data_IF_708018598332
#
_entry.id   IF_708018598332
#
_cell.length_a   1.000
_cell.length_b   1.000
_cell.length_c   1.000
_cell.angle_alpha   90.00
_cell.angle_beta   90.00
_cell.angle_gamma   90.00
#
_symmetry.space_group_name_H-M   'P 1'
#
loop_
_entity.id
_entity.type
_entity.pdbx_description
1 polymer ?
#
# COMPACT_ATOMS: atom_id res chain seq x y z
N UNK A 1 36.07 -37.53 -30.86
CA UNK A 1 37.49 -36.38 -29.83
C UNK A 1 38.31 -35.55 -30.97
N UNK A 2 37.74 -35.02 -32.18
CA UNK A 2 38.62 -33.87 -32.68
C UNK A 2 37.49 -33.36 -33.61
N UNK A 3 36.24 -32.81 -32.91
CA UNK A 3 35.36 -32.19 -34.26
C UNK A 3 34.81 -30.97 -33.68
N UNK A 4 35.35 -30.69 -32.08
CA UNK A 4 34.31 -29.57 -31.10
C UNK A 4 35.56 -28.82 -30.78
N UNK A 5 36.66 -28.51 -31.68
CA UNK A 5 37.95 -27.34 -31.52
C UNK A 5 37.27 -26.38 -32.39
N UNK A 6 36.78 -26.55 -33.62
CA UNK A 6 36.28 -25.55 -34.55
C UNK A 6 35.44 -24.65 -34.74
N UNK A 7 34.59 -24.24 -33.94
CA UNK A 7 33.34 -23.76 -33.43
C UNK A 7 34.03 -22.40 -32.02
N UNK A 8 34.75 -21.93 -31.92
CA UNK A 8 35.27 -21.36 -30.62
C UNK A 8 35.47 -19.82 -31.42
N UNK A 9 36.19 -19.94 -32.61
CA UNK A 9 36.96 -18.78 -33.25
C UNK A 9 36.15 -17.69 -34.29
N UNK A 10 35.01 -17.98 -34.49
CA UNK A 10 34.13 -17.06 -35.16
C UNK A 10 33.11 -16.45 -35.21
N UNK A 11 33.38 -16.08 -33.54
CA UNK A 11 32.35 -15.35 -33.07
C UNK A 11 32.68 -13.97 -31.76
N UNK A 12 33.67 -13.55 -32.09
CA UNK A 12 34.62 -12.26 -31.99
C UNK A 12 34.88 -11.11 -32.94
N UNK A 13 34.10 -11.05 -34.09
CA UNK A 13 34.00 -10.16 -35.67
C UNK A 13 32.83 -9.40 -35.67
N UNK A 14 32.07 -8.99 -34.68
CA UNK A 14 30.88 -8.30 -34.84
C UNK A 14 30.40 -7.51 -34.15
N UNK A 15 31.10 -7.22 -33.10
CA UNK A 15 30.52 -6.01 -31.56
C UNK A 15 32.07 -4.96 -32.17
N UNK A 16 31.83 -4.19 -32.92
CA UNK A 16 32.56 -2.81 -33.01
C UNK A 16 31.29 -2.17 -33.40
N UNK A 17 30.73 -1.46 -31.86
CA UNK A 17 30.38 -0.05 -32.24
C UNK A 17 30.88 0.23 -30.07
N UNK A 18 31.60 0.68 -30.25
CA UNK A 18 31.90 1.06 -28.71
C UNK A 18 31.52 2.50 -28.46
N UNK A 19 30.76 2.34 -27.00
CA UNK A 19 30.03 3.48 -26.28
C UNK A 19 28.80 3.45 -24.99
N UNK A 20 28.50 2.29 -25.12
CA UNK A 20 27.79 2.00 -23.88
C UNK A 20 28.25 0.81 -23.17
N UNK A 21 29.08 0.34 -23.24
CA UNK A 21 29.92 -1.22 -22.49
C UNK A 21 31.19 -0.59 -21.52
N UNK A 22 31.51 0.39 -21.53
CA UNK A 22 32.43 1.35 -20.42
C UNK A 22 31.41 1.73 -19.38
N UNK A 23 30.18 2.05 -19.44
CA UNK A 23 29.18 2.39 -18.33
C UNK A 23 28.95 1.00 -17.84
N UNK A 24 28.58 0.31 -18.32
CA UNK A 24 27.84 -1.05 -17.56
C UNK A 24 29.18 -1.50 -16.45
N UNK A 25 30.79 -1.77 -17.05
CA UNK A 25 31.23 -2.07 -16.31
C UNK A 25 31.73 -1.51 -15.30
N UNK A 26 31.77 -0.21 -14.88
CA UNK A 26 32.16 0.85 -14.06
C UNK A 26 30.50 1.07 -13.05
N UNK A 27 30.10 0.84 -13.25
CA UNK A 27 28.58 0.89 -12.27
C UNK A 27 28.80 -0.84 -11.33
N UNK A 28 29.12 -1.91 -12.31
CA UNK A 28 29.23 -2.84 -11.44
C UNK A 28 30.81 -2.96 -10.35
N UNK A 29 31.64 -2.64 -11.03
CA UNK A 29 32.95 -2.44 -9.91
C UNK A 29 32.40 -1.66 -8.89
N UNK A 30 31.51 -0.64 -9.17
CA UNK A 30 31.71 0.40 -7.94
C UNK A 30 30.81 -0.07 -6.74
N UNK A 31 30.32 -0.73 -7.02
CA UNK A 31 29.64 -1.49 -5.60
C UNK A 31 30.31 -2.24 -5.13
N UNK A 32 30.92 -3.42 -5.72
CA UNK A 32 31.97 -4.17 -5.24
C UNK A 32 32.74 -4.21 -4.46
N UNK A 33 33.41 -2.59 -4.91
CA UNK A 33 34.39 -2.14 -4.15
C UNK A 33 33.80 -1.21 -2.89
N UNK A 34 33.03 -1.01 -2.85
CA UNK A 34 32.31 -0.37 -1.62
C UNK A 34 31.87 -0.91 -0.32
N UNK A 35 31.43 -2.62 -1.40
CA UNK A 35 31.50 -3.53 0.32
C UNK A 35 32.30 -3.78 1.21
N UNK A 36 33.51 -3.82 0.09
CA UNK A 36 34.80 -4.48 0.79
C UNK A 36 35.31 -3.34 1.70
N UNK A 37 34.88 -1.90 2.02
CA UNK A 37 35.56 -0.81 2.37
C UNK A 37 34.87 -0.68 3.86
N UNK A 38 33.66 -0.84 3.86
CA UNK A 38 32.58 -0.99 5.20
C UNK A 38 33.12 -1.65 6.26
N UNK A 39 33.27 -3.04 5.92
CA UNK A 39 33.77 -4.62 6.19
C UNK A 39 35.23 -4.07 7.83
N UNK A 40 36.03 -3.42 6.80
CA UNK A 40 37.29 -3.09 7.39
C UNK A 40 37.16 -2.09 8.75
N UNK A 41 36.37 -1.48 8.85
CA UNK A 41 36.32 -0.64 10.66
C UNK A 41 35.36 -0.92 11.47
N UNK A 42 35.28 -1.23 11.82
CA UNK A 42 34.81 -1.68 13.41
C UNK A 42 35.38 -2.71 14.30
N UNK A 43 35.94 -1.76 15.09
CA UNK A 43 35.94 -2.44 16.92
C UNK A 43 35.75 -1.04 17.92
N UNK A 44 35.08 -1.65 18.43
CA UNK A 44 34.81 -0.69 19.56
C UNK A 44 35.37 -0.85 20.67
N UNK A 45 35.70 0.66 21.18
CA UNK A 45 36.30 0.90 22.46
C UNK A 45 35.94 2.04 23.04
N UNK A 46 35.53 1.14 24.65
CA UNK A 46 34.82 1.54 25.61
C UNK A 46 35.56 2.85 26.29
N UNK A 47 34.20 3.61 26.84
CA UNK A 47 35.28 4.53 27.74
C UNK A 47 34.13 4.10 29.11
N UNK A 48 34.42 3.94 30.45
CA UNK A 48 34.39 4.39 31.70
C UNK A 48 33.67 5.62 32.05
N UNK A 49 32.76 4.93 33.25
CA UNK A 49 31.87 5.90 34.04
C UNK A 49 33.15 6.76 34.87
N UNK A 50 32.97 8.04 35.81
CA UNK A 50 33.97 8.59 36.62
C UNK A 50 32.84 9.51 37.02
N UNK A 51 32.27 10.02 38.46
CA UNK A 51 31.25 10.73 39.11
C UNK A 51 32.31 11.60 39.90
N UNK A 52 31.81 13.19 39.93
CA UNK A 52 31.85 13.63 41.35
C UNK A 52 31.25 15.30 41.19
N UNK A 53 30.08 15.30 41.97
CA UNK A 53 29.68 16.66 42.53
C UNK A 53 30.51 18.19 42.42
N UNK A 54 29.18 18.81 42.26
CA UNK A 54 29.26 20.03 43.32
C UNK A 54 29.49 21.47 43.08
N UNK A 55 28.46 22.76 43.25
CA UNK A 55 28.56 23.85 43.71
C UNK A 55 29.13 25.18 42.69
N UNK A 56 28.71 26.37 42.23
CA UNK A 56 28.07 27.16 42.84
C UNK A 56 27.69 28.49 42.02
N UNK A 57 26.52 28.84 42.62
CA UNK A 57 26.26 30.28 42.62
C UNK A 57 26.35 31.14 41.53
N UNK A 58 25.65 31.87 40.51
CA UNK A 58 26.31 33.05 40.07
C UNK A 58 24.75 33.24 39.58
N UNK A 59 24.33 35.00 40.11
CA UNK A 59 23.28 35.78 39.99
C UNK A 59 23.75 36.46 38.60
N UNK A 60 22.57 36.85 37.47
CA UNK A 60 22.78 38.39 37.11
C UNK A 60 21.54 38.67 36.17
N UNK A 61 20.79 39.56 36.75
CA UNK A 61 19.31 40.01 36.34
C UNK A 61 19.64 40.90 34.76
N UNK A 62 18.67 40.54 33.94
CA UNK A 62 18.55 41.52 32.93
C UNK A 62 17.03 42.04 33.08
N UNK A 63 16.34 43.14 33.52
CA UNK A 63 15.11 43.99 32.61
C UNK A 63 15.20 44.52 31.92
N UNK A 64 14.40 44.34 30.62
CA UNK A 64 13.62 45.32 29.81
C UNK A 64 12.69 45.06 29.12
N UNK A 65 11.40 45.86 29.71
CA UNK A 65 10.52 46.51 28.54
C UNK A 65 9.76 45.20 27.64
N UNK A 66 8.29 45.17 28.71
CA UNK A 66 7.04 45.79 28.21
C UNK A 66 6.85 46.38 26.54
N UNK A 67 6.69 45.84 25.97
CA UNK A 67 6.00 46.70 24.42
C UNK A 67 4.70 46.01 24.03
N UNK A 68 3.68 46.79 24.24
CA UNK A 68 2.13 46.43 23.91
C UNK A 68 2.41 46.47 22.32
N UNK A 69 1.91 46.02 21.80
CA UNK A 69 2.17 45.88 19.93
C UNK A 69 1.00 44.91 19.43
N UNK A 70 -0.18 45.72 19.18
CA UNK A 70 -1.80 45.15 18.39
C UNK A 70 -1.84 43.82 17.91
N UNK A 71 -3.23 43.00 18.25
CA UNK A 71 -3.73 41.87 17.59
C UNK A 71 -3.66 41.67 16.46
N UNK A 72 -2.62 40.32 16.19
CA UNK A 72 -2.53 39.54 15.06
C UNK A 72 -3.81 39.05 15.55
N UNK A 73 -4.89 39.07 13.96
CA UNK A 73 -5.82 37.84 14.04
C UNK A 73 -5.45 36.64 13.90
N UNK A 74 -6.14 35.64 14.36
CA UNK A 74 -5.58 34.14 14.33
C UNK A 74 -6.23 33.83 12.78
N UNK A 75 -5.06 34.30 12.11
CA UNK A 75 -5.32 33.56 10.24
C UNK A 75 -5.20 32.00 10.30
N UNK A 76 -6.40 31.90 10.04
CA UNK A 76 -6.60 30.37 9.36
C UNK A 76 -5.44 29.46 8.98
N UNK A 77 -4.90 28.87 9.15
CA UNK A 77 -4.22 28.16 8.57
C UNK A 77 -4.24 27.17 7.57
N UNK A 78 -4.18 27.79 6.45
CA UNK A 78 -4.87 26.77 5.29
C UNK A 78 -3.86 25.57 5.34
N UNK A 79 -4.44 24.43 6.04
CA UNK A 79 -4.06 23.23 5.99
C UNK A 79 -3.63 23.30 4.50
N UNK A 80 -2.41 23.41 3.86
CA UNK A 80 -2.10 22.76 3.21
C UNK A 80 -2.52 21.49 2.33
N UNK A 81 -3.21 21.34 1.10
CA UNK A 81 -4.23 20.46 0.64
C UNK A 81 -2.70 19.36 0.01
N UNK A 82 -2.76 18.30 0.84
CA UNK A 82 -1.96 17.52 0.70
C UNK A 82 -1.78 17.13 -0.73
N UNK A 83 -0.79 16.73 -1.70
CA UNK A 83 -0.63 16.94 -3.03
C UNK A 83 -1.45 15.31 -3.27
N UNK A 84 -2.66 15.58 -3.88
CA UNK A 84 -3.91 14.75 -4.37
C UNK A 84 -3.37 12.72 -4.57
N UNK A 85 -3.02 11.88 -3.67
CA UNK A 85 -2.93 10.59 -3.68
C UNK A 85 -3.67 9.95 -4.31
N UNK A 86 -2.24 9.30 -5.32
CA UNK A 86 -3.07 8.12 -6.35
C UNK A 86 -4.14 7.10 -5.65
N UNK A 87 -5.23 6.92 -5.88
CA UNK A 87 -6.42 6.10 -5.70
C UNK A 87 -5.63 4.69 -6.45
N UNK A 88 -6.01 3.37 -5.45
CA UNK A 88 -5.37 2.05 -5.88
C UNK A 88 -6.77 1.29 -5.10
N UNK A 89 -7.94 1.63 -5.38
CA UNK A 89 -8.67 0.59 -4.82
C UNK A 89 -8.58 -0.96 -5.50
N UNK A 90 -8.56 -1.15 -7.37
CA UNK A 90 -8.16 -2.43 -7.45
C UNK A 90 -6.79 -1.92 -8.22
N UNK A 91 -5.65 -2.57 -7.99
CA UNK A 91 -4.14 -3.32 -8.83
C UNK A 91 -4.53 -4.50 -9.45
N UNK A 92 -4.84 -4.70 -10.61
CA UNK A 92 -4.75 -5.37 -11.53
C UNK A 92 -3.59 -6.00 -12.16
N UNK A 93 -3.82 -6.74 -12.12
CA UNK A 93 -2.08 -7.67 -13.19
C UNK A 93 -2.15 -8.05 -14.53
N UNK A 94 -1.19 -7.66 -15.28
CA UNK A 94 -1.20 -8.09 -16.58
C UNK A 94 0.08 -8.73 -16.27
N UNK A 95 -0.21 -10.04 -17.52
CA UNK A 95 0.86 -10.90 -17.64
C UNK A 95 2.18 -10.28 -18.88
N UNK A 96 3.12 -9.49 -18.44
CA UNK A 96 4.08 -9.32 -19.20
C UNK A 96 4.42 -9.75 -20.82
N UNK A 97 4.40 -11.24 -20.84
CA UNK A 97 4.58 -12.32 -21.80
C UNK A 97 3.33 -12.20 -22.93
N UNK A 98 1.61 -11.91 -22.66
CA UNK A 98 0.81 -11.93 -23.20
C UNK A 98 0.16 -10.96 -23.82
N UNK A 99 0.53 -10.90 -25.23
CA UNK A 99 0.48 -9.69 -26.27
C UNK A 99 -1.21 -8.98 -26.09
N UNK A 100 -2.30 -10.12 -26.22
CA UNK A 100 -3.39 -9.92 -26.02
C UNK A 100 -4.06 -9.81 -24.67
N UNK A 101 -3.48 -9.98 -23.70
CA UNK A 101 -3.96 -9.38 -22.50
C UNK A 101 -3.25 -7.79 -22.16
N UNK A 102 -2.08 -7.83 -22.23
CA UNK A 102 -1.39 -5.99 -22.70
C UNK A 102 -2.42 -5.36 -23.49
N UNK A 103 -2.63 -5.74 -24.97
CA UNK A 103 -3.82 -4.94 -25.54
C UNK A 103 -5.01 -4.53 -24.94
N UNK A 104 -5.75 -5.47 -24.73
CA UNK A 104 -7.26 -5.93 -23.81
C UNK A 104 -6.87 -4.88 -22.46
N UNK A 105 -6.03 -4.75 -21.68
CA UNK A 105 -5.68 -4.19 -20.48
C UNK A 105 -6.05 -2.08 -20.64
N UNK A 106 -5.77 -2.03 -22.12
CA UNK A 106 -6.24 -0.77 -22.39
C UNK A 106 -7.47 0.03 -21.98
N UNK A 107 -8.26 -1.21 -21.89
CA UNK A 107 -10.05 -0.76 -22.09
C UNK A 107 -10.14 -0.53 -20.67
N UNK A 108 -9.41 -1.98 -19.60
CA UNK A 108 -10.14 -1.44 -18.26
C UNK A 108 -10.20 -0.67 -17.21
N UNK A 109 -10.98 -0.67 -17.03
CA UNK A 109 -11.20 0.15 -16.22
C UNK A 109 -10.71 -0.51 -14.07
N UNK A 110 -9.41 -0.09 -14.20
CA UNK A 110 -8.80 -0.33 -13.19
C UNK A 110 -7.97 1.12 -12.41
N UNK A 111 -7.47 1.33 -11.35
CA UNK A 111 -7.29 1.99 -10.80
C UNK A 111 -5.67 2.26 -10.88
N UNK A 112 -5.31 0.97 -10.94
CA UNK A 112 -3.59 0.51 -10.79
C UNK A 112 -3.52 -0.65 -12.26
N UNK A 113 -3.24 -0.82 -13.56
CA UNK A 113 -2.40 -1.41 -14.00
C UNK A 113 -1.10 -2.03 -14.01
N UNK A 114 -0.70 -3.30 -13.39
CA UNK A 114 0.84 -3.97 -13.14
C UNK A 114 1.34 -4.63 -14.59
N UNK A 115 1.92 -4.33 -15.06
CA UNK A 115 2.38 -5.26 -16.20
C UNK A 115 3.55 -5.92 -15.78
N UNK A 116 3.56 -7.74 -15.41
CA UNK A 116 3.84 -8.50 -14.39
C UNK A 116 5.44 -8.96 -15.29
N UNK A 117 6.30 -8.92 -14.96
CA UNK A 117 7.74 -9.16 -15.51
C UNK A 117 8.16 -10.68 -14.75
N UNK A 118 7.47 -11.11 -13.39
CA UNK A 118 7.63 -11.92 -12.28
C UNK A 118 6.77 -13.03 -12.46
N UNK A 119 5.95 -13.62 -11.65
CA UNK A 119 5.70 -15.23 -11.32
C UNK A 119 4.57 -15.13 -12.24
N UNK A 120 4.14 -14.10 -12.82
CA UNK A 120 3.22 -14.51 -14.48
C UNK A 120 3.67 -14.51 -15.71
N UNK A 121 4.87 -14.67 -15.82
CA UNK A 121 6.42 -14.85 -16.69
C UNK A 121 6.88 -16.49 -16.31
N UNK A 122 6.92 -16.99 -17.53
CA UNK A 122 7.77 -17.71 -17.49
C UNK A 122 9.40 -17.45 -17.70
N UNK A 123 10.03 -17.98 -17.34
CA UNK A 123 11.60 -17.83 -16.85
C UNK A 123 12.17 -17.60 -18.77
N UNK A 124 11.90 -18.61 -19.29
CA UNK A 124 12.17 -18.44 -20.76
C UNK A 124 11.67 -17.24 -21.52
N UNK A 125 10.73 -16.65 -21.23
CA UNK A 125 10.07 -15.34 -21.76
C UNK A 125 10.94 -14.06 -21.48
N UNK A 126 11.10 -13.76 -19.81
CA UNK A 126 11.56 -12.68 -19.83
C UNK A 126 12.13 -12.08 -20.43
N UNK A 127 13.37 -12.27 -21.37
CA UNK A 127 13.36 -11.07 -22.67
C UNK A 127 12.23 -10.65 -23.55
N UNK A 128 11.64 -11.64 -23.63
CA UNK A 128 10.35 -11.10 -24.90
C UNK A 128 9.43 -10.05 -23.92
N UNK A 129 9.48 -10.64 -22.55
CA UNK A 129 8.37 -9.71 -21.80
C UNK A 129 8.58 -8.14 -21.36
N UNK A 130 9.81 -8.33 -21.23
CA UNK A 130 10.42 -6.86 -21.38
C UNK A 130 10.52 -5.57 -22.27
N UNK A 131 10.63 -6.24 -23.31
CA UNK A 131 10.24 -5.27 -24.51
C UNK A 131 9.00 -5.19 -24.95
N UNK A 132 7.64 -6.34 -25.05
CA UNK A 132 6.54 -6.01 -24.96
C UNK A 132 5.75 -5.16 -23.74
N UNK A 133 6.45 -5.02 -22.48
CA UNK A 133 5.85 -4.27 -21.46
C UNK A 133 6.20 -2.87 -21.75
N UNK A 134 7.54 -2.28 -21.90
CA UNK A 134 8.06 -1.40 -22.50
C UNK A 134 6.88 -1.03 -23.86
N UNK A 135 6.61 -1.42 -24.51
CA UNK A 135 5.82 -1.50 -25.96
C UNK A 135 4.40 -0.75 -25.40
N UNK A 136 4.00 -1.52 -24.05
CA UNK A 136 2.44 -1.52 -23.99
C UNK A 136 2.61 -0.38 -22.86
N UNK A 137 3.37 -0.19 -22.28
CA UNK A 137 3.56 1.64 -21.49
C UNK A 137 4.32 2.77 -22.48
N UNK A 138 4.53 2.32 -23.24
CA UNK A 138 4.29 3.37 -24.73
C UNK A 138 3.42 4.03 -25.22
N UNK A 139 2.23 2.50 -25.72
CA UNK A 139 1.68 2.64 -26.55
C UNK A 139 -0.16 3.20 -26.15
N UNK A 140 -0.08 2.96 -25.01
CA UNK A 140 -1.16 3.30 -24.19
C UNK A 140 -1.42 5.25 -23.88
N UNK A 141 -2.25 5.14 -24.49
CA UNK A 141 -3.10 6.38 -24.31
C UNK A 141 -4.21 6.53 -23.09
N UNK A 142 -3.70 5.06 -22.10
CA UNK A 142 -4.88 5.16 -21.16
C UNK A 142 -4.51 6.36 -19.68
N UNK A 143 -5.12 7.15 -19.88
CA UNK A 143 -4.73 8.46 -19.19
C UNK A 143 -5.42 8.20 -17.73
N UNK A 144 -6.38 7.12 -17.25
CA UNK A 144 -6.99 7.36 -16.14
C UNK A 144 -6.31 6.08 -15.42
N UNK A 145 -6.08 4.72 -15.91
CA UNK A 145 -5.21 3.90 -14.64
C UNK A 145 -3.78 4.33 -14.63
N UNK A 146 -3.42 4.19 -13.21
CA UNK A 146 -1.78 4.33 -13.13
C UNK A 146 -1.12 3.08 -13.53
N UNK A 147 -0.20 3.42 -14.38
CA UNK A 147 0.63 2.56 -15.13
C UNK A 147 1.68 1.87 -14.59
N UNK A 148 2.18 0.62 -13.93
CA UNK A 148 2.55 0.14 -12.52
C UNK A 148 3.46 -0.82 -13.45
N UNK A 149 4.71 -1.12 -13.17
CA UNK A 149 5.54 -2.62 -13.69
C UNK A 149 5.99 -3.16 -12.40
N UNK A 150 5.86 -4.79 -12.11
CA UNK A 150 6.27 -5.58 -10.75
C UNK A 150 7.60 -6.03 -11.59
N UNK A 151 8.64 -5.65 -11.05
CA UNK A 151 10.10 -6.27 -11.96
C UNK A 151 9.65 -7.78 -11.61
N UNK A 152 11.07 -8.75 -11.21
CA UNK A 152 11.86 -9.74 -10.88
C UNK A 152 12.17 -9.40 -9.81
N UNK A 153 12.51 -9.95 -8.56
CA UNK A 153 12.84 -9.81 -7.53
C UNK A 153 14.30 -9.69 -7.06
N UNK A 154 14.51 -8.19 -6.24
CA UNK A 154 16.30 -8.21 -5.88
C UNK A 154 16.83 -9.31 -5.88
N UNK A 155 18.17 -9.48 -6.56
CA UNK A 155 18.96 -10.86 -6.13
C UNK A 155 18.30 -12.14 -7.30
N UNK A 156 17.26 -12.15 -7.89
CA UNK A 156 16.89 -12.61 -8.86
C UNK A 156 18.02 -13.22 -9.74
N UNK A 157 18.70 -12.02 -10.20
CA UNK A 157 19.81 -11.77 -11.32
C UNK A 157 19.15 -11.38 -12.67
N UNK A 158 17.70 -11.00 -12.54
CA UNK A 158 16.87 -10.51 -13.39
C UNK A 158 16.04 -8.80 -13.44
N UNK A 159 16.43 -8.67 -12.35
CA UNK A 159 15.96 -7.42 -11.90
C UNK A 159 16.31 -6.35 -12.83
N UNK A 160 18.17 -6.32 -12.70
CA UNK A 160 19.02 -5.39 -13.81
C UNK A 160 18.40 -5.30 -15.00
N UNK A 161 18.39 -6.43 -15.98
CA UNK A 161 17.58 -6.55 -17.24
C UNK A 161 16.25 -6.00 -16.96
N UNK A 162 15.29 -6.37 -15.65
CA UNK A 162 13.58 -5.51 -16.15
C UNK A 162 13.85 -3.92 -15.94
N UNK A 163 14.86 -3.78 -14.84
CA UNK A 163 14.71 -1.93 -14.69
C UNK A 163 15.55 -1.68 -15.67
N UNK A 164 16.65 -1.74 -16.40
CA UNK A 164 17.07 -1.25 -17.67
C UNK A 164 15.98 -0.91 -18.81
N UNK A 165 15.24 -1.71 -19.00
CA UNK A 165 14.12 -1.74 -19.92
C UNK A 165 13.20 -0.87 -19.28
N UNK A 166 12.43 -1.29 -18.75
CA UNK A 166 11.14 -0.67 -17.92
C UNK A 166 11.39 0.68 -17.75
N UNK A 167 12.71 1.58 -17.25
CA UNK A 167 13.00 2.76 -16.58
C UNK A 167 12.95 4.13 -17.42
N UNK A 168 13.08 3.47 -19.13
CA UNK A 168 13.77 4.38 -20.14
C UNK A 168 12.25 4.72 -20.58
N UNK A 169 10.90 4.12 -20.00
CA UNK A 169 9.89 4.50 -20.68
C UNK A 169 9.47 6.10 -19.60
N UNK A 170 8.91 7.07 -20.21
CA UNK A 170 8.35 7.97 -19.92
C UNK A 170 7.17 8.00 -19.22
N UNK A 171 6.55 6.88 -19.81
CA UNK A 171 4.97 6.91 -18.83
C UNK A 171 4.82 5.60 -17.76
N UNK A 172 5.98 5.13 -17.35
CA UNK A 172 6.42 4.44 -16.00
C UNK A 172 5.40 5.40 -14.81
N UNK A 173 4.71 5.03 -14.12
CA UNK A 173 4.40 5.75 -12.83
C UNK A 173 4.42 5.14 -11.62
N UNK A 174 4.40 3.94 -11.63
CA UNK A 174 5.22 3.01 -10.39
C UNK A 174 5.74 1.68 -10.40
N UNK A 175 6.73 1.32 -9.84
CA UNK A 175 7.83 0.15 -9.65
C UNK A 175 6.78 -0.70 -8.61
N UNK A 176 6.52 -2.08 -8.75
CA UNK A 176 5.87 -2.97 -7.87
C UNK A 176 7.32 -3.95 -7.62
N UNK A 177 7.60 -4.07 -6.40
CA UNK A 177 9.10 -4.45 -5.95
C UNK A 177 8.75 -5.96 -5.67
N UNK A 178 8.50 -7.16 -5.71
CA UNK A 178 8.12 -8.53 -5.18
C UNK A 178 9.14 -8.62 -4.30
N UNK A 179 8.79 -9.63 -3.20
CA UNK A 179 10.06 -10.34 -2.03
C UNK A 179 10.82 -9.45 -0.88
N UNK A 180 10.02 -8.15 -1.30
CA UNK A 180 11.02 -7.37 -0.63
C UNK A 180 11.58 -7.83 1.15
N UNK A 181 12.48 -7.55 1.58
CA UNK A 181 12.66 -8.38 2.59
C UNK A 181 13.37 -6.94 3.73
N UNK A 182 14.36 -6.62 2.64
CA UNK A 182 14.98 -5.30 3.58
C UNK A 182 14.63 -3.80 3.15
N UNK A 183 15.34 -2.64 3.66
CA UNK A 183 15.01 -1.66 3.24
C UNK A 183 16.54 -1.44 1.87
N UNK A 184 17.59 -2.62 1.60
CA UNK A 184 18.47 -2.21 0.46
C UNK A 184 18.01 -2.91 -0.75
N UNK A 185 16.85 -3.41 -0.63
CA UNK A 185 16.29 -3.93 -1.89
C UNK A 185 15.47 -2.74 -2.37
N UNK A 186 14.36 -1.86 -1.47
CA UNK A 186 14.03 -1.08 -2.20
C UNK A 186 14.93 0.28 -2.82
N UNK A 187 16.17 0.61 -1.62
CA UNK A 187 17.36 1.58 -2.18
C UNK A 187 18.07 0.86 -3.42
N UNK A 188 18.10 0.19 -3.29
CA UNK A 188 18.73 -0.49 -4.92
C UNK A 188 17.84 -0.37 -6.14
N UNK A 189 16.52 -0.57 -5.73
CA UNK A 189 15.40 0.21 -7.35
C UNK A 189 15.36 1.61 -7.29
N UNK A 190 15.70 2.44 -6.21
CA UNK A 190 15.89 3.73 -5.87
C UNK A 190 17.19 4.36 -6.56
N UNK A 191 18.23 3.59 -6.32
CA UNK A 191 19.54 4.06 -7.22
C UNK A 191 19.49 3.53 -8.60
N UNK A 192 18.66 2.70 -9.65
CA UNK A 192 18.28 2.16 -10.47
C UNK A 192 17.46 3.21 -11.19
N UNK A 193 16.59 4.26 -10.58
CA UNK A 193 16.06 5.01 -10.79
C UNK A 193 16.47 6.47 -10.85
N UNK A 194 17.23 6.75 -9.99
CA UNK A 194 18.37 7.77 -10.22
C UNK A 194 19.04 7.94 -11.31
N UNK A 195 19.48 6.69 -11.66
CA UNK A 195 20.71 6.31 -12.79
C UNK A 195 20.22 6.17 -14.12
N UNK A 196 19.04 5.56 -14.12
CA UNK A 196 18.56 5.23 -15.55
C UNK A 196 17.31 5.63 -16.00
N UNK A 197 16.78 6.07 -15.05
CA UNK A 197 15.02 6.83 -15.44
C UNK A 197 15.66 8.09 -16.28
N UNK A 198 14.42 8.60 -17.01
CA UNK A 198 14.72 9.91 -17.55
C UNK A 198 13.94 10.84 -16.60
N UNK A 199 14.41 12.43 -16.68
CA UNK A 199 13.94 13.22 -15.42
C UNK A 199 12.60 13.15 -15.18
N UNK A 200 11.67 13.24 -16.23
CA UNK A 200 9.99 12.94 -15.99
C UNK A 200 9.85 11.72 -15.29
N UNK A 201 10.07 10.49 -15.43
CA UNK A 201 10.28 9.23 -14.68
C UNK A 201 10.79 9.51 -13.12
N UNK A 202 12.14 10.41 -13.20
CA UNK A 202 12.76 9.79 -11.74
C UNK A 202 11.93 10.82 -11.33
N UNK A 203 11.30 11.99 -11.41
CA UNK A 203 10.69 12.63 -10.68
C UNK A 203 9.19 12.21 -10.20
N UNK A 204 8.61 10.99 -10.78
CA UNK A 204 6.91 10.98 -10.51
C UNK A 204 6.75 9.26 -10.35
N UNK A 205 7.78 8.92 -10.50
CA UNK A 205 8.20 7.50 -10.03
C UNK A 205 7.34 6.80 -8.75
N UNK A 206 6.52 6.36 -8.33
CA UNK A 206 6.34 5.59 -6.91
C UNK A 206 6.80 3.79 -6.95
N UNK A 207 6.88 3.69 -5.81
CA UNK A 207 7.31 2.09 -5.26
C UNK A 207 6.48 1.60 -4.43
N UNK A 208 5.55 0.36 -4.84
CA UNK A 208 5.15 -0.51 -4.26
C UNK A 208 5.58 -1.17 -3.49
N UNK A 209 6.01 -1.90 -2.61
CA UNK A 209 6.63 -3.03 -1.84
C UNK A 209 5.17 -4.32 -1.59
N UNK A 210 5.97 -5.12 -2.29
CA UNK A 210 5.26 -6.18 -1.87
C UNK A 210 5.87 -7.14 -0.86
N UNK A 211 5.16 -7.01 0.42
CA UNK A 211 5.50 -7.90 1.74
C UNK A 211 4.63 -9.23 1.61
N UNK A 212 5.14 -10.21 1.67
CA UNK A 212 5.08 -11.37 1.17
C UNK A 212 6.23 -12.80 1.94
N UNK A 213 6.78 -12.30 3.36
CA UNK A 213 7.84 -13.31 4.24
C UNK A 213 7.24 -12.64 5.57
N UNK A 214 7.85 -13.76 6.04
CA UNK A 214 8.34 -13.29 7.77
C UNK A 214 9.07 -12.17 8.11
N UNK A 215 10.65 -12.30 7.10
CA UNK A 215 11.26 -11.16 7.08
C UNK A 215 10.94 -9.91 6.50
N UNK A 216 10.33 -9.83 5.84
CA UNK A 216 9.52 -8.80 5.19
C UNK A 216 8.63 -8.26 6.53
N UNK A 217 7.61 -9.37 7.20
CA UNK A 217 6.86 -8.46 8.13
C UNK A 217 8.05 -7.96 9.42
N UNK A 218 9.14 -8.60 9.75
CA UNK A 218 9.71 -8.36 10.59
C UNK A 218 10.63 -7.10 10.48
N UNK A 219 10.80 -6.45 9.34
CA UNK A 219 11.21 -5.45 8.56
C UNK A 219 10.52 -4.03 8.34
N UNK A 220 9.55 -4.35 8.21
CA UNK A 220 7.96 -3.83 7.37
C UNK A 220 8.28 -2.16 8.03
N UNK A 221 8.97 -1.95 9.17
CA UNK A 221 9.18 -0.07 9.62
C UNK A 221 10.15 0.26 8.58
N UNK A 222 11.42 -0.42 8.32
CA UNK A 222 12.76 -0.17 7.88
C UNK A 222 12.69 -0.09 5.97
N UNK A 223 11.96 -0.92 5.78
CA UNK A 223 11.28 -1.09 3.94
C UNK A 223 10.33 0.14 4.29
N UNK A 224 9.37 0.40 4.90
CA UNK A 224 7.95 1.39 4.14
C UNK A 224 8.79 2.83 4.61
N UNK A 225 10.24 2.96 5.44
CA UNK A 225 10.77 4.52 5.32
C UNK A 225 12.20 4.65 4.95
N UNK A 226 12.21 3.22 3.94
CA UNK A 226 13.79 3.23 3.14
C UNK A 226 13.70 4.28 2.22
N UNK A 227 12.79 4.16 1.43
CA UNK A 227 13.03 6.10 -0.04
C UNK A 227 11.60 6.62 0.45
N UNK A 228 11.52 7.77 -0.03
CA UNK A 228 10.25 8.87 -0.11
C UNK A 228 9.32 8.30 -1.31
N UNK A 229 10.07 7.73 -2.47
CA UNK A 229 9.12 7.21 -3.56
C UNK A 229 8.21 5.96 -3.00
N UNK A 230 8.42 5.38 -1.74
CA UNK A 230 7.53 4.15 -1.39
C UNK A 230 6.77 4.96 -0.87
N UNK A 231 5.14 4.18 -1.41
CA UNK A 231 3.80 5.01 -1.63
C UNK A 231 2.62 3.57 -1.02
N UNK A 232 3.07 2.67 -1.01
CA UNK A 232 2.20 1.75 -0.61
C UNK A 232 3.11 0.16 -0.75
N UNK A 233 2.03 -0.21 0.39
CA UNK A 233 2.54 -1.82 0.85
C UNK A 233 1.44 -2.89 0.08
N UNK A 234 1.84 -3.61 -0.51
CA UNK A 234 1.16 -4.84 -0.90
C UNK A 234 1.07 -6.27 0.13
N UNK A 235 -0.28 -6.63 0.41
CA UNK A 235 0.47 -7.85 1.12
C UNK A 235 -0.51 -9.27 0.11
N UNK A 236 1.06 -10.71 -0.34
CA UNK A 236 0.71 -11.26 -1.20
C UNK A 236 0.59 -12.65 -0.14
N UNK A 237 -0.63 -12.68 -0.16
CA UNK A 237 -0.59 -13.78 0.47
C UNK A 237 -0.39 -15.30 0.57
N UNK A 238 -0.43 -15.68 -0.48
CA UNK A 238 0.64 -17.18 -1.42
C UNK A 238 1.37 -17.39 -0.97
N UNK A 239 2.65 -16.56 -0.96
CA UNK A 239 4.03 -16.42 -0.54
C UNK A 239 4.03 -16.05 0.86
N UNK A 240 3.90 -15.43 1.12
CA UNK A 240 3.50 -15.37 2.55
C UNK A 240 3.50 -16.74 3.84
N UNK A 241 1.98 -17.13 2.71
CA UNK A 241 1.87 -18.76 3.38
C UNK A 241 3.05 -19.56 3.27
N UNK A 242 3.20 -19.90 2.05
CA UNK A 242 4.46 -20.81 1.65
C UNK A 242 5.74 -19.79 2.42
N UNK A 243 5.78 -18.94 2.94
CA UNK A 243 7.02 -18.84 3.38
C UNK A 243 7.31 -19.20 5.36
N UNK A 244 5.70 -19.09 5.83
CA UNK A 244 5.80 -19.47 7.20
C UNK A 244 4.95 -20.58 7.40
N UNK A 245 5.05 -21.46 6.06
CA UNK A 245 3.90 -22.97 6.33
C UNK A 245 2.72 -23.07 6.83
N UNK A 246 2.01 -22.04 6.22
CA UNK A 246 0.73 -21.92 6.57
C UNK A 246 0.13 -22.33 5.94
N UNK A 247 -1.41 -22.90 5.82
CA UNK A 247 -2.19 -23.46 4.95
C UNK A 247 -3.71 -22.43 4.84
N UNK A 248 -3.62 -21.40 3.99
CA UNK A 248 -4.51 -20.79 3.34
C UNK A 248 -5.65 -21.31 3.81
N UNK A 249 -6.66 -20.90 4.82
CA UNK A 249 -8.45 -20.96 4.68
C UNK A 249 -9.10 -20.02 4.53
N UNK A 250 -10.52 -20.51 4.53
CA UNK A 250 -11.79 -19.11 4.09
C UNK A 250 -11.69 -18.24 4.69
N UNK A 251 -11.39 -18.34 6.37
CA UNK A 251 -11.23 -17.60 7.44
C UNK A 251 -10.37 -16.71 7.73
N UNK A 252 -9.01 -17.15 6.90
CA UNK A 252 -7.91 -16.16 6.65
C UNK A 252 -7.26 -15.51 8.20
N UNK A 253 -7.47 -16.73 9.14
CA UNK A 253 -7.44 -16.13 10.78
C UNK A 253 -5.34 -16.32 10.70
N UNK A 254 -5.27 -16.99 9.73
CA UNK A 254 -4.01 -18.10 10.03
C UNK A 254 -2.67 -16.30 9.30
N UNK A 255 -3.80 -15.18 8.93
CA UNK A 255 -2.83 -14.09 7.96
C UNK A 255 -3.58 -12.87 8.75
N UNK A 256 -4.06 -12.90 9.80
CA UNK A 256 -4.18 -12.01 10.38
C UNK A 256 -3.19 -10.86 10.71
N UNK A 257 -2.11 -11.34 11.52
CA UNK A 257 -0.71 -11.36 12.30
C UNK A 257 -0.37 -9.82 10.72
N UNK A 258 0.13 -11.06 9.87
CA UNK A 258 0.63 -9.90 9.17
C UNK A 258 -0.10 -8.95 8.44
N UNK A 259 -1.19 -8.98 8.05
CA UNK A 259 -2.55 -8.42 7.31
C UNK A 259 -2.47 -6.82 8.52
N UNK A 260 -2.24 -7.20 9.88
CA UNK A 260 -2.47 -6.35 10.63
C UNK A 260 -1.19 -5.48 10.86
N UNK A 261 -0.38 -6.17 10.74
CA UNK A 261 1.31 -5.20 10.45
C UNK A 261 1.14 -4.63 9.38
N UNK A 262 1.04 -5.10 8.18
CA UNK A 262 0.96 -4.09 7.09
C UNK A 262 0.35 -2.73 7.27
N UNK A 263 -1.11 -2.78 7.60
CA UNK A 263 -1.93 -1.53 7.46
C UNK A 263 -1.35 -1.13 8.46
N UNK A 264 -0.72 -1.16 9.78
CA UNK A 264 -0.52 -0.39 10.49
C UNK A 264 0.89 0.55 10.36
N UNK A 265 1.85 -0.39 9.51
CA UNK A 265 2.74 0.42 9.12
C UNK A 265 2.82 1.11 8.25
N UNK A 266 1.82 0.59 7.39
CA UNK A 266 1.37 1.41 5.86
C UNK A 266 0.43 3.23 6.94
N UNK A 267 -0.36 2.75 7.16
CA UNK A 267 -0.90 3.93 8.03
C UNK A 267 0.25 4.81 8.99
N UNK A 268 0.88 4.33 10.06
CA UNK A 268 2.35 4.79 10.31
C UNK A 268 2.85 6.30 9.62
N UNK A 269 3.33 5.59 8.20
CA UNK A 269 3.97 6.10 7.69
C UNK A 269 3.45 6.90 6.36
N UNK A 270 1.93 7.04 6.77
CA UNK A 270 1.26 7.50 4.98
C UNK A 270 1.84 6.71 4.30
N UNK A 271 1.40 5.47 4.26
CA UNK A 271 1.24 4.74 2.76
C UNK A 271 0.28 4.26 2.66
N UNK A 272 -0.31 3.63 1.38
CA UNK A 272 -1.34 2.80 1.00
C UNK A 272 -1.28 1.53 1.58
N UNK A 273 -2.20 0.66 2.04
CA UNK A 273 -2.36 -0.80 2.22
C UNK A 273 -2.98 -1.34 0.98
N UNK A 274 -2.67 -2.25 0.48
CA UNK A 274 -3.51 -2.90 -0.51
C UNK A 274 -3.16 -4.63 -0.18
N UNK A 275 -4.48 -5.05 -0.05
CA UNK A 275 -5.24 -6.70 0.28
C UNK A 275 -4.30 -7.67 -1.10
N UNK A 276 -4.66 -8.60 -0.59
CA UNK A 276 -4.26 -9.87 -1.08
C UNK A 276 -5.15 -10.26 -2.32
N UNK A 277 -4.81 -11.14 -3.17
CA UNK A 277 -5.56 -11.69 -4.10
C UNK A 277 -6.62 -12.68 -3.53
N UNK A 278 -7.44 -12.34 -4.28
CA UNK A 278 -9.04 -13.28 -4.19
C UNK A 278 -8.60 -14.40 -5.28
N UNK A 279 -8.38 -15.59 -5.02
CA UNK A 279 -8.69 -16.59 -5.70
C UNK A 279 -9.56 -17.26 -6.44
N UNK A 280 -10.04 -17.32 -5.70
CA UNK A 280 -11.80 -17.74 -6.30
C UNK A 280 -12.46 -16.82 -7.02
N UNK A 281 -11.63 -16.25 -8.23
CA UNK A 281 -12.45 -15.01 -8.95
C UNK A 281 -13.70 -15.12 -9.93
N UNK A 282 -14.27 -16.29 -9.95
CA UNK A 282 -15.66 -16.91 -10.16
C UNK A 282 -16.70 -16.53 -8.94
N UNK A 283 -16.28 -16.88 -7.66
CA UNK A 283 -17.31 -16.51 -6.69
C UNK A 283 -16.83 -14.81 -6.67
N UNK A 284 -18.06 -14.31 -6.91
CA UNK A 284 -18.03 -12.75 -6.67
C UNK A 284 -18.61 -12.14 -5.21
N UNK A 285 -19.56 -13.62 -4.13
CA UNK A 285 -19.48 -13.46 -2.75
C UNK A 285 -18.31 -13.48 -1.74
N UNK A 286 -17.59 -14.39 -2.56
CA UNK A 286 -16.46 -14.72 -1.51
C UNK A 286 -15.13 -13.34 -1.74
N UNK A 287 -15.42 -12.89 -3.39
CA UNK A 287 -15.02 -11.60 -3.54
C UNK A 287 -15.34 -10.69 -2.48
N UNK A 288 -16.56 -10.14 -2.04
CA UNK A 288 -16.94 -9.21 -1.73
C UNK A 288 -16.77 -9.23 -0.27
N UNK A 289 -16.81 -10.65 0.46
CA UNK A 289 -16.92 -10.80 1.90
C UNK A 289 -15.14 -10.21 1.80
N UNK A 290 -14.31 -10.84 1.06
CA UNK A 290 -12.95 -10.46 1.26
C UNK A 290 -12.29 -9.12 1.46
N UNK A 291 -12.85 -8.32 0.55
CA UNK A 291 -12.91 -6.85 0.20
C UNK A 291 -13.49 -6.37 1.37
N UNK A 292 -14.67 -6.67 1.64
CA UNK A 292 -15.18 -5.71 3.09
C UNK A 292 -14.38 -6.25 4.63
N UNK A 293 -13.81 -7.46 4.66
CA UNK A 293 -12.92 -7.36 5.48
C UNK A 293 -11.95 -6.83 5.49
N UNK A 294 -10.95 -6.75 4.30
CA UNK A 294 -9.95 -6.12 4.19
C UNK A 294 -9.99 -4.13 4.47
N UNK A 295 -11.15 -3.84 3.82
CA UNK A 295 -11.78 -2.45 3.91
C UNK A 295 -12.04 -2.39 5.35
N UNK A 296 -12.34 -3.07 6.28
CA UNK A 296 -12.59 -2.89 8.12
C UNK A 296 -11.57 -2.76 8.48
N UNK A 297 -10.54 -3.92 7.85
CA UNK A 297 -8.97 -3.77 9.13
C UNK A 297 -7.97 -2.33 8.75
N UNK A 298 -9.10 -1.64 7.47
CA UNK A 298 -8.32 -0.45 6.82
C UNK A 298 -7.01 -0.90 5.86
N UNK A 299 -7.37 -1.62 5.07
CA UNK A 299 -6.67 -1.73 3.54
C UNK A 299 -7.37 -0.56 2.65
N UNK A 300 -6.78 -0.06 1.56
CA UNK A 300 -7.30 1.23 0.95
C UNK A 300 -7.81 0.38 -0.92
N UNK A 301 -7.37 -0.80 -0.74
CA UNK A 301 -7.70 -1.80 -2.05
C UNK A 301 -7.47 -2.86 -2.17
N UNK A 302 -7.23 -3.70 -2.46
CA UNK A 302 -7.06 -5.26 -3.29
C UNK A 302 -6.49 -5.10 -4.50
N UNK A 303 -6.07 -6.44 -4.72
CA UNK A 303 -5.47 -7.03 -5.89
C UNK A 303 -6.03 -7.85 -6.70
N UNK A 304 -6.14 -7.63 -7.82
CA UNK A 304 -6.76 -8.36 -9.29
C UNK A 304 -5.99 -9.07 -9.97
N UNK A 305 -6.51 -10.35 -10.41
CA UNK A 305 -5.90 -10.92 -11.55
C UNK A 305 -6.62 -11.71 -12.74
N UNK A 306 -8.08 -11.14 -12.45
CA UNK A 306 -9.68 -11.35 -13.26
C UNK A 306 -10.67 -9.76 -13.43
N UNK A 307 -10.26 -9.81 -14.77
CA UNK A 307 -11.56 -8.24 -14.78
C UNK A 307 -12.67 -8.24 -14.25
N UNK A 308 -13.24 -9.81 -13.96
CA UNK A 308 -14.16 -9.79 -13.30
C UNK A 308 -14.41 -9.11 -12.22
N UNK A 309 -13.44 -9.26 -11.71
CA UNK A 309 -13.22 -8.80 -9.93
C UNK A 309 -13.08 -7.06 -9.94
N UNK A 310 -12.57 -6.53 -10.94
CA UNK A 310 -12.36 -4.88 -10.27
C UNK A 310 -13.28 -4.33 -10.37
N UNK A 311 -14.90 -4.06 -10.81
CA UNK A 311 -15.89 -3.92 -10.20
C UNK A 311 -16.16 -3.87 -8.68
N UNK A 312 -16.24 -5.04 -8.49
CA UNK A 312 -16.59 -5.66 -6.85
C UNK A 312 -15.18 -4.83 -6.15
N UNK A 313 -14.40 -5.25 -6.73
CA UNK A 313 -13.25 -4.64 -5.94
C UNK A 313 -13.67 -3.12 -5.47
N UNK A 314 -13.47 -2.54 -7.01
CA UNK A 314 -13.26 -0.52 -6.79
C UNK A 314 -14.94 -0.05 -6.01
N UNK A 315 -16.23 -0.61 -5.98
CA UNK A 315 -17.18 -1.03 -5.08
C UNK A 315 -16.93 -0.84 -3.94
N UNK A 316 -16.29 -2.30 -3.22
CA UNK A 316 -16.25 -2.70 -2.22
C UNK A 316 -15.25 -1.57 -0.78
N UNK A 317 -14.08 -0.73 -1.77
CA UNK A 317 -13.39 -0.24 -0.91
C UNK A 317 -13.52 1.38 -0.84
N UNK A 318 -14.83 1.97 -1.96
CA UNK A 318 -15.44 3.01 -1.36
C UNK A 318 -16.37 3.14 -0.10
N UNK A 319 -16.44 4.03 0.52
CA UNK A 319 -17.52 4.33 1.52
C UNK A 319 -18.72 3.97 1.09
N UNK A 320 -19.98 3.46 1.52
CA UNK A 320 -21.11 3.50 1.65
C UNK A 320 -21.78 4.70 1.79
N UNK A 321 -23.18 4.66 1.32
CA UNK A 321 -24.17 6.25 1.12
C UNK A 321 -24.38 6.59 2.62
N UNK A 322 -24.30 5.37 3.36
CA UNK A 322 -24.57 5.45 5.20
C UNK A 322 -23.47 5.84 5.62
N UNK A 323 -22.57 5.63 5.01
CA UNK A 323 -20.42 5.85 6.14
C UNK A 323 -20.62 7.21 5.22
N UNK A 324 -21.13 8.01 4.19
CA UNK A 324 -20.64 9.07 3.50
C UNK A 324 -21.76 10.26 4.15
N UNK A 325 -23.23 9.90 4.26
CA UNK A 325 -23.74 10.72 4.83
C UNK A 325 -23.87 11.08 6.57
N UNK A 326 -23.53 9.66 7.48
CA UNK A 326 -23.02 10.24 8.94
C UNK A 326 -21.84 10.51 9.06
N UNK A 327 -20.91 10.60 7.74
CA UNK A 327 -19.45 11.35 7.61
C UNK A 327 -19.85 12.98 7.85
N UNK A 328 -20.75 13.70 6.54
CA UNK A 328 -21.12 14.16 6.42
C UNK A 328 -21.77 15.33 7.65
N UNK A 329 -23.17 14.55 8.46
CA UNK A 329 -23.61 15.43 9.56
C UNK A 329 -22.58 15.11 10.77
N UNK A 330 -21.22 14.58 10.83
CA UNK A 330 -20.57 14.67 11.94
C UNK A 330 -19.58 15.90 11.37
N UNK A 331 -19.22 15.96 10.26
CA UNK A 331 -18.01 17.11 9.61
C UNK A 331 -18.82 18.38 10.62
N UNK A 332 -20.46 18.55 9.77
CA UNK A 332 -21.18 19.79 9.92
C UNK A 332 -21.49 19.91 11.39
N UNK A 333 -22.06 19.22 12.29
CA UNK A 333 -21.99 19.47 13.81
C UNK A 333 -20.62 19.75 14.79
N UNK A 334 -19.63 18.94 13.72
CA UNK A 334 -18.34 19.58 14.63
C UNK A 334 -17.88 21.18 14.06
N UNK A 335 -18.28 21.55 12.70
CA UNK A 335 -17.93 23.03 12.46
C UNK A 335 -18.91 23.84 13.57
N UNK A 336 -20.05 23.47 13.46
CA UNK A 336 -21.22 24.10 14.53
C UNK A 336 -20.68 24.60 16.08
N UNK A 337 -20.47 23.25 16.69
CA UNK A 337 -20.18 23.38 18.02
C UNK A 337 -19.18 24.07 18.43
N UNK A 338 -17.73 23.66 17.39
CA UNK A 338 -16.55 24.35 17.63
C UNK A 338 -16.63 25.66 17.24
N UNK A 339 -17.72 26.32 16.53
CA UNK A 339 -17.63 27.78 16.93
C UNK A 339 -18.15 28.30 17.87
N UNK A 340 -18.37 27.15 18.75
CA UNK A 340 -19.61 28.18 20.42
C UNK A 340 -18.14 27.64 20.92
N UNK A 341 -17.02 27.03 20.62
CA UNK A 341 -15.93 26.41 21.87
C UNK A 341 -16.15 24.92 22.33
N UNK A 342 -17.38 24.00 21.95
CA UNK A 342 -17.56 23.49 22.63
C UNK A 342 -16.48 21.90 21.76
N UNK A 343 -15.93 21.29 22.70
CA UNK A 343 -14.58 20.01 21.93
C UNK A 343 -15.49 19.24 21.64
N UNK A 344 -16.87 18.35 21.87
CA UNK A 344 -17.31 17.02 22.06
C UNK A 344 -18.87 17.64 22.24
N UNK A 345 -19.50 16.81 21.12
CA UNK A 345 -21.54 17.12 20.80
C UNK A 345 -21.93 15.40 20.84
N UNK A 346 -23.35 15.40 21.07
CA UNK A 346 -23.84 14.24 21.11
C UNK A 346 -24.15 14.23 20.03
N UNK A 347 -24.36 13.22 18.97
CA UNK A 347 -25.12 12.72 17.83
C UNK A 347 -25.30 11.47 17.66
N UNK A 348 -26.52 11.04 17.96
CA UNK A 348 -27.90 9.97 18.12
C UNK A 348 -27.28 9.31 19.12
N UNK A 349 -27.71 9.76 20.11
CA UNK A 349 -26.89 9.35 21.54
C UNK A 349 -25.55 8.99 21.42
N UNK A 350 -24.45 9.28 20.05
CA UNK A 350 -22.97 9.00 21.10
C UNK A 350 -22.24 10.02 21.20
N UNK A 351 -21.57 10.08 21.86
CA UNK A 351 -20.27 11.33 21.84
C UNK A 351 -19.60 11.61 20.80
N UNK A 352 -19.57 12.29 19.82
CA UNK A 352 -18.44 13.00 19.31
C UNK A 352 -17.47 13.91 19.40
N UNK A 353 -16.51 13.12 19.39
CA UNK A 353 -14.97 14.21 19.80
C UNK A 353 -13.99 13.89 18.53
N UNK A 354 -13.05 14.80 18.47
CA UNK A 354 -11.97 15.12 17.82
C UNK A 354 -11.65 13.32 16.89
N UNK A 355 -11.51 12.56 17.77
CA UNK A 355 -11.06 11.63 16.58
C UNK A 355 -12.26 10.89 16.19
N UNK A 356 -13.37 11.10 16.29
CA UNK A 356 -14.04 10.76 15.20
C UNK A 356 -14.42 11.54 14.24
N UNK A 357 -14.43 13.17 14.37
CA UNK A 357 -14.19 14.46 13.10
C UNK A 357 -13.30 13.22 12.25
N UNK A 358 -11.90 13.07 12.62
CA UNK A 358 -10.39 12.47 12.05
C UNK A 358 -11.41 11.45 11.19
N UNK A 359 -11.66 10.40 11.16
CA UNK A 359 -12.46 9.51 10.99
C UNK A 359 -13.51 9.74 9.73
N UNK A 360 -14.31 11.10 9.93
CA UNK A 360 -15.51 11.50 9.15
C UNK A 360 -14.62 12.02 8.31
N UNK A 361 -13.80 12.50 8.41
CA UNK A 361 -12.82 13.80 7.02
C UNK A 361 -12.50 12.88 6.41
N UNK A 362 -11.55 11.61 6.75
CA UNK A 362 -11.32 10.70 6.23
C UNK A 362 -12.36 9.71 4.96
N UNK A 363 -13.71 9.56 5.94
CA UNK A 363 -14.67 9.11 4.88
C UNK A 363 -15.00 9.60 3.92
N UNK A 364 -14.84 10.87 4.46
CA UNK A 364 -15.69 11.86 2.97
C UNK A 364 -14.52 12.58 2.18
N UNK A 365 -13.14 12.45 2.19
CA UNK A 365 -11.80 12.51 1.81
C UNK A 365 -11.64 11.20 0.35
N UNK A 366 -12.08 9.72 0.74
CA UNK A 366 -12.29 9.05 0.38
C UNK A 366 -13.52 8.88 -1.05
N UNK A 367 -14.69 9.57 0.00
CA UNK A 367 -15.88 9.37 -1.14
C UNK A 367 -15.27 10.74 -2.10
N UNK A 368 -14.75 11.54 -2.03
CA UNK A 368 -14.36 12.71 -2.77
C UNK A 368 -13.13 12.11 -4.17
N UNK A 369 -11.96 11.06 -3.65
CA UNK A 369 -11.15 10.69 -4.35
C UNK A 369 -11.62 10.14 -5.66
N UNK A 370 -12.54 8.99 -5.03
CA UNK A 370 -13.44 8.06 -5.72
C UNK A 370 -14.21 8.62 -6.54
N UNK A 371 -14.62 9.88 -6.92
CA UNK A 371 -15.59 10.66 -7.45
C UNK A 371 -17.21 9.96 -7.00
N UNK A 372 -17.92 10.26 -5.62
CA UNK A 372 -18.43 9.76 -4.89
C UNK A 372 -19.27 11.17 -4.24
N UNK A 373 -20.10 11.64 -5.09
CA UNK A 373 -20.90 13.01 -4.37
C UNK A 373 -21.44 12.91 -3.24
N UNK A 374 -21.07 13.60 -2.06
CA UNK A 374 -21.67 13.71 -1.03
C UNK A 374 -23.45 14.52 -0.54
N UNK A 375 -23.99 13.19 -0.29
CA UNK A 375 -25.36 13.71 -0.49
C UNK A 375 -25.81 15.22 0.36
N UNK A 376 -26.81 15.71 -0.59
CA UNK A 376 -27.82 17.04 0.59
C UNK A 376 -27.85 16.71 2.09
N UNK A 377 -28.64 17.65 2.49
CA UNK A 377 -28.77 17.36 4.34
C UNK A 377 -30.13 16.44 3.96
N UNK A 378 -31.28 16.92 3.16
CA UNK A 378 -32.43 16.00 2.91
C UNK A 378 -32.44 14.92 2.36
N UNK A 379 -31.08 14.55 1.09
CA UNK A 379 -30.84 12.80 1.12
C UNK A 379 -30.38 12.29 2.26
N UNK A 380 -29.23 12.87 3.13
CA UNK A 380 -28.86 12.05 4.05
C UNK A 380 -30.02 11.71 5.28
N UNK A 381 -30.57 12.03 5.48
CA UNK A 381 -31.51 12.15 6.44
C UNK A 381 -32.44 11.01 6.03
N UNK A 382 -33.00 10.84 4.80
CA UNK A 382 -33.62 9.68 3.91
C UNK A 382 -32.67 8.51 4.11
N UNK A 383 -30.94 8.90 4.00
CA UNK A 383 -30.38 7.66 3.92
C UNK A 383 -29.83 6.74 5.33
N UNK A 384 -29.94 7.69 6.35
CA UNK A 384 -29.85 7.38 7.31
C UNK A 384 -30.94 6.88 8.50
N UNK A 385 -32.20 7.25 7.77
CA UNK A 385 -33.53 6.52 8.50
C UNK A 385 -33.54 5.12 7.82
N UNK A 386 -33.24 4.54 6.89
CA UNK A 386 -33.22 2.86 6.36
C UNK A 386 -32.33 2.31 6.69
N UNK A 387 -31.28 2.39 7.52
CA UNK A 387 -30.52 1.91 8.50
C UNK A 387 -29.18 1.44 7.45
N UNK A 388 -27.89 0.53 8.03
CA UNK A 388 -27.17 0.24 6.79
C UNK A 388 -27.82 -1.01 6.31
N UNK A 389 -27.64 -0.93 5.15
CA UNK A 389 -28.10 -1.80 3.98
C UNK A 389 -27.15 -3.41 4.70
N UNK A 390 -28.46 -4.48 5.53
CA UNK A 390 -27.48 -5.30 5.91
C UNK A 390 -27.56 -5.50 7.06
N UNK A 391 -27.76 -4.69 8.30
CA UNK A 391 -28.11 -5.25 10.10
C UNK A 391 -29.47 -5.53 10.14
N UNK A 392 -30.64 -6.42 9.57
CA UNK A 392 -31.15 -7.34 9.76
C UNK A 392 -30.38 -8.48 10.77
N UNK A 393 -30.23 -8.07 12.33
CA UNK A 393 -29.69 -8.62 13.58
C UNK A 393 -30.87 -9.97 13.35
N UNK A 394 -30.78 -11.17 12.99
CA UNK A 394 -31.81 -12.15 13.96
C UNK A 394 -31.93 -12.40 15.47
N UNK A 395 -32.48 -11.96 16.04
CA UNK A 395 -33.13 -11.79 17.31
C UNK A 395 -32.84 -12.96 17.88
N UNK A 396 -32.48 -13.61 18.54
CA UNK A 396 -32.38 -14.82 18.99
C UNK A 396 -33.46 -14.86 19.71
N UNK A 397 -34.43 -15.90 19.56
CA UNK A 397 -35.52 -16.58 19.82
C UNK A 397 -35.07 -17.05 21.75
N UNK A 398 -35.20 -16.28 22.29
CA UNK A 398 -35.24 -16.93 23.73
C UNK A 398 -36.20 -18.22 23.85
N UNK A 399 -35.55 -19.56 24.16
CA UNK A 399 -35.87 -20.37 23.72
C UNK A 399 -36.66 -20.83 25.67
N UNK A 400 -37.97 -19.98 25.76
CA UNK A 400 -38.61 -20.64 27.07
C UNK A 400 -38.84 -22.39 26.92
N UNK A 401 -38.16 -23.09 27.71
CA UNK A 401 -37.74 -24.08 28.13
C UNK A 401 -39.26 -24.35 28.63
N UNK A 402 -40.02 -25.47 28.57
CA UNK A 402 -41.28 -25.82 29.28
C UNK A 402 -41.23 -26.85 30.31
N UNK A 403 -42.09 -25.86 31.31
CA UNK A 403 -41.86 -26.60 32.96
C UNK A 403 -42.49 -28.28 32.73
N UNK A 404 -41.40 -28.53 33.85
CA UNK A 404 -41.73 -30.08 34.22
C UNK A 404 -42.64 -30.16 34.96
N UNK A 405 -43.99 -31.23 34.88
CA UNK A 405 -44.75 -31.22 35.38
C UNK A 405 -44.64 -32.22 36.48
N UNK A 406 -45.03 -32.08 37.79
CA UNK A 406 -44.82 -33.07 38.28
C UNK A 406 -46.15 -33.43 38.80
N UNK A 407 -46.64 -34.92 38.30
CA UNK A 407 -47.67 -35.47 38.96
C UNK A 407 -47.54 -37.18 39.31
N UNK A 408 -47.66 -37.21 40.82
CA UNK A 408 -47.64 -38.93 41.12
C UNK A 408 -47.01 -39.00 42.19
N UNK A 409 -47.93 -38.83 43.48
CA UNK A 409 -48.53 -39.81 44.28
C UNK A 409 -48.19 -39.73 45.80
N UNK A 410 -49.08 -39.32 46.45
CA UNK A 410 -49.36 -40.11 47.93
C UNK A 410 -50.84 -40.02 48.25
N UNK A 411 -51.05 -41.48 47.99
CA UNK A 411 -52.28 -42.45 48.58
C UNK A 411 -51.80 -44.06 49.61
N UNK A 412 -52.10 -43.53 50.93
CA UNK A 412 -51.79 -44.42 51.82
C UNK A 412 -52.85 -45.68 51.77
N UNK A 413 -52.12 -47.08 52.26
CA UNK A 413 -53.02 -47.99 52.58
C UNK A 413 -51.95 -49.12 52.08
#
# INVERSE_FOLDING_TARGET
MQSAIRTCAARSALFRNLGATQAIAGARNRYLSTSAKVLANDKPSSPTLSTAASATTGSSSVTSSLSVGSGKTHGAETLALEPEKRIRRSIFYVPGSDERKLKSSLSLAADCLVYDLEDGVAHNRKNIAREMVFDALEASEHRKAEKAVRINAVGSGLEFDDLNVVLRSSRLQAIVIPKVQSAKDVQFVSQMVDSVAPFITRKNVKIIASIESALGIMNIKEIATSDPRVDALVFAAEDYCADLGLTRTREGTEMLYGRSAIVTAAHAYGLQAIDLVCMDYKNDEILREECEFGRRMGFLGKQAVHPRQLEIIQRCFLPTDHEIARAADISEGYQEHSKRGVGAFNYNGKVIDLPVVKWAEKILSRARQGGVAIPSPEERQKILQVGPAGSSSPTPAVATTPGSKNDGAATTA
#
